data_IF_931463211742
#
_entry.id   IF_931463211742
#
_cell.length_a   1.000
_cell.length_b   1.000
_cell.length_c   1.000
_cell.angle_alpha   90.00
_cell.angle_beta   90.00
_cell.angle_gamma   90.00
#
_symmetry.space_group_name_H-M   'P 1'
#
loop_
_entity.id
_entity.type
_entity.pdbx_description
1 polymer ?
#
# COMPACT_ATOMS: atom_id res chain seq x y z
N UNK A 1 3.82 23.37 -29.61
CA UNK A 1 3.73 23.31 -28.24
C UNK A 1 3.81 22.45 -27.45
N UNK A 2 5.06 22.49 -26.95
CA UNK A 2 5.62 21.48 -25.92
C UNK A 2 4.69 21.44 -24.71
N UNK A 3 4.05 20.55 -24.40
CA UNK A 3 3.27 20.96 -22.99
C UNK A 3 4.36 19.77 -21.75
N UNK A 4 4.44 21.18 -21.59
CA UNK A 4 5.26 21.27 -20.50
C UNK A 4 4.80 20.93 -18.88
N UNK A 5 4.31 19.81 -19.03
CA UNK A 5 3.59 19.29 -17.59
C UNK A 5 4.79 19.05 -16.66
N UNK A 6 4.95 20.07 -15.75
CA UNK A 6 5.66 20.09 -14.61
C UNK A 6 5.15 19.10 -13.75
N UNK A 7 5.72 17.80 -14.19
CA UNK A 7 5.09 16.59 -13.11
C UNK A 7 5.74 17.23 -11.69
N UNK A 8 4.80 17.74 -10.58
CA UNK A 8 5.35 17.79 -9.40
C UNK A 8 5.47 16.39 -8.76
N UNK A 9 6.77 16.34 -8.89
CA UNK A 9 6.87 14.97 -7.50
C UNK A 9 7.35 14.66 -6.47
N UNK A 10 6.18 13.73 -5.99
CA UNK A 10 6.10 13.99 -3.95
C UNK A 10 6.59 12.81 -3.83
N UNK A 11 6.73 12.33 -2.37
CA UNK A 11 6.75 11.57 -1.31
C UNK A 11 6.44 10.06 -2.31
N UNK A 12 4.98 10.65 -2.39
CA UNK A 12 4.73 8.95 -2.73
C UNK A 12 4.84 8.47 -4.46
N UNK A 13 5.39 9.17 -5.25
CA UNK A 13 6.24 9.07 -6.29
C UNK A 13 7.85 8.00 -5.86
N UNK A 14 7.87 9.01 -4.66
CA UNK A 14 9.67 8.06 -4.44
C UNK A 14 9.03 6.84 -4.05
N UNK A 15 8.19 6.45 -2.51
CA UNK A 15 7.81 4.77 -2.28
C UNK A 15 7.45 4.15 -3.62
N UNK A 16 6.48 4.77 -4.72
CA UNK A 16 6.30 3.67 -5.31
C UNK A 16 7.61 3.43 -6.24
N UNK A 17 8.61 4.57 -7.10
CA UNK A 17 9.71 4.38 -7.56
C UNK A 17 10.50 3.47 -7.32
N UNK A 18 10.55 3.80 -5.93
CA UNK A 18 11.66 2.52 -5.03
C UNK A 18 11.36 1.66 -4.58
N UNK A 19 10.41 1.47 -4.63
CA UNK A 19 9.58 -0.45 -4.52
C UNK A 19 9.72 -0.91 -5.99
N UNK A 20 10.06 -0.42 -7.13
CA UNK A 20 10.16 -1.05 -7.95
C UNK A 20 10.97 -1.66 -9.00
N UNK A 21 12.39 -1.76 -7.97
CA UNK A 21 13.52 -2.26 -8.35
C UNK A 21 13.14 -3.79 -8.23
N UNK A 22 13.84 -4.31 -9.40
CA UNK A 22 13.50 -5.75 -10.21
C UNK A 22 14.23 -6.68 -9.10
N UNK A 23 14.66 -6.58 -7.83
CA UNK A 23 15.32 -7.42 -7.04
C UNK A 23 14.50 -8.66 -6.31
N UNK A 24 13.20 -8.59 -5.92
CA UNK A 24 12.51 -9.24 -5.15
C UNK A 24 11.56 -9.35 -6.03
N UNK A 25 11.43 -10.54 -6.73
CA UNK A 25 9.68 -10.94 -7.49
C UNK A 25 9.11 -11.21 -6.36
N UNK A 26 8.01 -10.40 -6.10
CA UNK A 26 6.90 -10.42 -5.82
C UNK A 26 6.48 -9.82 -4.48
N UNK A 27 7.69 -9.10 -3.55
CA UNK A 27 7.42 -8.58 -2.62
C UNK A 27 6.55 -7.50 -2.40
N UNK A 28 5.89 -7.10 -1.71
CA UNK A 28 4.81 -5.70 -1.59
C UNK A 28 5.98 -4.23 -1.84
N UNK A 29 5.41 -3.72 -2.88
CA UNK A 29 6.01 -2.12 -2.87
C UNK A 29 5.65 -1.37 -1.31
N UNK A 30 6.12 -0.35 -1.25
CA UNK A 30 6.47 0.27 -0.06
C UNK A 30 4.86 0.68 -0.10
N UNK A 31 4.63 1.60 -1.10
CA UNK A 31 3.52 2.28 -1.21
C UNK A 31 2.11 1.62 -1.43
N UNK A 32 2.13 0.25 -1.88
CA UNK A 32 1.20 -1.13 -2.00
C UNK A 32 1.25 -1.38 -0.88
N UNK A 33 2.02 -1.73 0.34
CA UNK A 33 1.70 -1.86 1.69
C UNK A 33 1.22 -0.86 2.48
N UNK A 34 1.44 0.51 2.48
CA UNK A 34 1.52 1.36 3.64
C UNK A 34 -0.77 1.21 2.50
N UNK A 35 -1.06 1.25 1.20
CA UNK A 35 -1.83 1.20 1.05
C UNK A 35 -2.87 0.64 1.41
N UNK A 36 -2.54 -0.98 1.33
CA UNK A 36 -3.46 -2.08 1.94
C UNK A 36 -3.38 -2.15 3.39
N UNK A 37 -2.57 -1.87 4.27
CA UNK A 37 -2.55 -1.49 5.62
C UNK A 37 -3.89 -0.22 5.92
N UNK A 38 -3.65 1.00 5.56
CA UNK A 38 -4.06 1.91 5.56
C UNK A 38 -5.98 1.36 5.68
N UNK A 39 -6.38 1.07 4.08
CA UNK A 39 -7.28 0.97 3.46
C UNK A 39 -7.86 -0.48 3.19
N UNK A 40 -7.07 -1.43 3.92
CA UNK A 40 -7.34 -2.77 3.11
C UNK A 40 -7.67 -3.87 4.79
N UNK A 41 -6.62 -3.17 5.52
CA UNK A 41 -6.54 -3.70 6.95
C UNK A 41 -7.41 -3.34 8.40
N UNK A 42 -7.19 -1.81 8.39
CA UNK A 42 -7.23 -1.65 9.71
C UNK A 42 -8.90 -1.13 9.77
N UNK A 43 -9.86 -0.77 8.19
CA UNK A 43 -10.96 -0.40 8.05
C UNK A 43 -12.18 -1.73 8.28
N UNK A 44 -11.80 -2.91 7.64
CA UNK A 44 -12.16 -4.13 8.15
C UNK A 44 -12.06 -4.38 9.51
N UNK A 45 -11.18 -4.56 10.02
CA UNK A 45 -10.59 -4.74 11.07
C UNK A 45 -11.70 -4.31 12.38
N UNK A 46 -12.01 -2.49 12.32
CA UNK A 46 -12.91 -2.11 13.15
C UNK A 46 -14.22 -2.20 13.01
N UNK A 47 -14.76 -2.49 11.17
CA UNK A 47 -16.30 -2.66 11.10
C UNK A 47 -16.65 -4.60 11.70
N UNK A 48 -14.75 -5.21 11.60
CA UNK A 48 -15.55 -6.57 12.41
C UNK A 48 -15.52 -6.33 14.06
N UNK A 49 -15.21 -5.69 14.62
CA UNK A 49 -15.46 -5.46 15.80
C UNK A 49 -16.49 -5.27 15.99
N UNK A 50 -17.45 -4.48 15.38
CA UNK A 50 -18.82 -4.73 16.16
C UNK A 50 -19.71 -5.23 15.20
N UNK A 51 -19.65 -6.08 14.39
CA UNK A 51 -20.32 -6.42 13.53
C UNK A 51 -20.26 -8.51 13.75
N UNK A 52 -19.23 -8.35 14.65
CA UNK A 52 -18.86 -9.64 15.52
C UNK A 52 -19.67 -10.28 16.10
N UNK A 53 -20.36 -9.48 17.32
CA UNK A 53 -21.40 -9.34 18.24
C UNK A 53 -23.07 -10.24 17.17
N UNK A 54 -22.97 -9.75 15.82
CA UNK A 54 -24.34 -9.50 14.95
C UNK A 54 -24.47 -10.53 14.29
N UNK A 55 -23.30 -11.13 13.52
CA UNK A 55 -23.01 -11.82 12.39
C UNK A 55 -21.84 -13.23 12.69
N UNK A 56 -22.29 -14.21 12.26
CA UNK A 56 -21.76 -15.55 12.16
C UNK A 56 -19.98 -15.36 11.61
N UNK A 57 -19.36 -15.81 11.85
CA UNK A 57 -17.81 -15.89 11.91
C UNK A 57 -17.45 -15.83 10.35
N UNK A 58 -17.86 -16.82 10.20
CA UNK A 58 -18.15 -17.55 8.37
C UNK A 58 -17.93 -15.98 7.51
N UNK A 59 -19.49 -15.62 7.64
CA UNK A 59 -19.82 -14.35 7.05
C UNK A 59 -18.71 -13.29 7.42
N UNK A 60 -18.39 -12.96 8.41
CA UNK A 60 -17.36 -11.75 8.32
C UNK A 60 -15.84 -12.37 7.80
N UNK A 61 -15.32 -13.43 7.70
CA UNK A 61 -14.40 -13.84 6.73
C UNK A 61 -14.15 -13.53 5.17
N UNK A 62 -15.71 -14.26 5.23
CA UNK A 62 -16.19 -13.65 3.69
C UNK A 62 -16.43 -12.27 3.10
N UNK A 63 -16.48 -11.14 4.14
CA UNK A 63 -16.61 -9.72 3.85
C UNK A 63 -15.14 -8.98 3.77
N UNK A 64 -14.36 -9.81 5.05
CA UNK A 64 -12.77 -9.35 4.52
C UNK A 64 -11.77 -9.64 3.46
N UNK A 65 -12.51 -11.11 3.48
CA UNK A 65 -11.63 -11.25 1.54
C UNK A 65 -12.23 -10.66 0.81
N UNK A 66 -13.71 -10.52 0.34
CA UNK A 66 -14.35 -9.29 -0.36
C UNK A 66 -13.92 -8.27 -0.03
N UNK A 67 -13.14 -7.36 0.79
CA UNK A 67 -12.86 -5.97 1.24
C UNK A 67 -11.63 -5.93 0.68
N UNK A 68 -10.49 -6.92 0.89
CA UNK A 68 -9.06 -6.52 0.83
C UNK A 68 -9.04 -7.17 -0.54
N UNK A 69 -9.83 -7.90 -1.56
CA UNK A 69 -9.93 -7.60 -2.83
C UNK A 69 -10.58 -6.75 -3.49
N UNK A 70 -11.42 -5.75 -3.35
CA UNK A 70 -11.74 -4.64 -3.36
C UNK A 70 -11.11 -3.59 -3.60
N UNK A 71 -10.28 -3.74 -2.33
CA UNK A 71 -9.35 -2.66 -2.10
C UNK A 71 -7.89 -2.95 -2.97
N UNK A 72 -7.10 -3.91 -3.62
CA UNK A 72 -6.67 -4.31 -4.64
C UNK A 72 -6.74 -3.92 -5.86
N UNK A 73 -8.26 -4.18 -6.19
CA UNK A 73 -8.67 -3.80 -7.53
C UNK A 73 -8.83 -1.97 -7.64
N UNK A 74 -9.02 -1.44 -6.43
CA UNK A 74 -9.01 0.33 -6.24
C UNK A 74 -7.37 0.23 -6.59
N UNK A 75 -6.83 -0.14 -5.83
CA UNK A 75 -5.50 0.28 -6.10
C UNK A 75 -4.85 0.03 -7.31
N UNK A 76 -4.61 -0.91 -7.81
CA UNK A 76 -4.64 -1.44 -9.11
C UNK A 76 -5.18 -0.41 -10.04
N UNK A 77 -6.38 0.26 -9.77
CA UNK A 77 -6.75 1.17 -10.70
C UNK A 77 -6.40 2.68 -10.74
N UNK A 78 -6.11 2.86 -9.58
CA UNK A 78 -4.92 4.23 -9.47
C UNK A 78 -3.92 4.15 -9.47
N UNK A 79 -3.10 2.87 -9.56
CA UNK A 79 -1.43 2.74 -10.42
C UNK A 79 -1.73 3.22 -11.96
N UNK A 80 -2.36 2.57 -12.04
CA UNK A 80 -2.58 2.34 -14.02
C UNK A 80 -3.07 3.70 -14.23
N UNK A 81 -3.72 4.94 -13.28
CA UNK A 81 -3.93 6.40 -13.71
C UNK A 81 -3.28 6.83 -13.50
N UNK A 82 -2.34 6.87 -12.24
CA UNK A 82 -1.51 7.76 -11.44
C UNK A 82 -0.02 7.62 -12.30
N UNK A 83 0.96 6.34 -12.21
CA UNK A 83 1.83 6.07 -12.50
C UNK A 83 1.91 5.54 -13.97
N UNK A 84 2.06 6.26 -15.08
CA UNK A 84 2.07 6.06 -15.83
C UNK A 84 3.79 6.45 -16.85
N UNK A 85 4.30 5.55 -17.49
CA UNK A 85 5.16 5.39 -18.29
C UNK A 85 6.39 6.40 -18.41
N UNK A 86 4.83 7.81 -19.12
CA UNK A 86 5.61 8.74 -19.45
C UNK A 86 6.22 9.72 -18.17
N UNK A 87 5.42 9.86 -16.71
CA UNK A 87 5.76 10.09 -15.65
C UNK A 87 7.10 9.42 -14.51
N UNK A 88 7.26 8.39 -15.46
CA UNK A 88 8.24 7.24 -14.91
C UNK A 88 9.47 7.74 -15.62
N UNK A 89 9.37 7.97 -16.69
CA UNK A 89 10.46 9.11 -17.99
C UNK A 89 10.73 10.00 -17.33
N UNK A 90 9.71 10.97 -16.80
CA UNK A 90 10.23 12.62 -16.29
C UNK A 90 10.73 12.51 -15.09
N UNK A 91 10.16 11.06 -13.99
CA UNK A 91 10.54 10.91 -12.84
C UNK A 91 12.25 11.16 -12.67
N UNK A 92 12.49 9.67 -13.57
CA UNK A 92 13.83 9.30 -13.80
C UNK A 92 14.84 10.08 -14.39
N UNK A 93 14.00 11.59 -15.09
CA UNK A 93 15.46 12.78 -15.88
C UNK A 93 15.67 13.38 -14.69
N UNK A 94 14.61 13.79 -13.68
CA UNK A 94 15.11 14.64 -12.67
C UNK A 94 16.08 13.88 -11.99
N UNK A 95 15.52 12.74 -11.50
CA UNK A 95 16.38 11.96 -10.39
C UNK A 95 17.13 10.81 -10.77
N UNK A 96 17.98 10.85 -11.72
CA UNK A 96 18.66 9.79 -12.18
C UNK A 96 20.11 8.81 -11.28
N UNK A 97 20.28 9.59 -10.22
CA UNK A 97 20.81 8.75 -9.36
C UNK A 97 20.16 8.04 -8.51
N UNK A 98 18.73 7.73 -8.49
CA UNK A 98 17.32 7.06 -7.66
C UNK A 98 17.36 5.79 -8.72
N UNK A 99 17.76 5.92 -9.74
CA UNK A 99 16.78 4.58 -10.83
C UNK A 99 18.23 2.85 -9.99
N UNK A 100 19.00 3.28 -9.83
CA UNK A 100 19.79 2.25 -9.85
C UNK A 100 20.09 2.01 -8.12
N UNK A 101 19.82 2.75 -7.02
CA UNK A 101 19.60 2.81 -6.04
C UNK A 101 19.10 1.38 -5.80
N UNK A 102 19.90 0.78 -4.75
CA UNK A 102 19.39 -0.49 -3.64
C UNK A 102 17.98 -0.20 -2.54
N UNK A 103 16.99 -0.04 -2.95
CA UNK A 103 16.09 0.14 -2.20
C UNK A 103 15.42 -1.22 -1.03
N UNK A 104 16.31 -2.18 -1.31
CA UNK A 104 15.91 -3.54 -0.24
C UNK A 104 15.49 -3.26 0.57
N UNK A 105 16.17 -2.60 1.77
CA UNK A 105 16.04 -2.42 3.20
C UNK A 105 14.96 -1.41 3.61
N UNK A 106 14.48 -0.62 2.26
CA UNK A 106 12.95 0.23 2.51
C UNK A 106 12.27 -0.63 2.25
N UNK A 107 12.28 -1.51 1.07
CA UNK A 107 11.18 -2.44 0.51
C UNK A 107 10.83 -3.84 1.61
N UNK A 108 11.73 -3.80 2.52
CA UNK A 108 11.55 -4.95 3.56
C UNK A 108 11.21 -4.41 4.66
N UNK A 109 11.91 -3.61 5.57
CA UNK A 109 11.68 -2.80 6.59
C UNK A 109 11.03 -2.23 7.06
N UNK A 110 10.21 -1.32 6.14
CA UNK A 110 8.94 -0.93 5.72
C UNK A 110 7.71 -1.57 6.13
N UNK A 111 7.37 -2.28 5.09
CA UNK A 111 6.75 -3.62 5.14
C UNK A 111 6.18 -3.91 6.51
N UNK A 112 7.70 -4.90 6.97
CA UNK A 112 7.43 -5.29 8.40
C UNK A 112 7.67 -4.56 9.71
N UNK A 113 7.83 -3.33 9.49
CA UNK A 113 7.30 -2.44 10.42
C UNK A 113 5.70 -1.76 10.67
N UNK A 114 5.17 -1.57 9.44
CA UNK A 114 3.55 -1.32 9.44
C UNK A 114 3.11 -2.45 9.73
N UNK A 115 3.77 -3.53 9.24
CA UNK A 115 2.56 -4.87 9.86
C UNK A 115 2.80 -4.86 11.45
N UNK A 116 3.76 -4.66 12.25
CA UNK A 116 4.29 -4.53 13.34
C UNK A 116 3.30 -3.94 14.53
N UNK A 117 2.96 -2.54 13.92
CA UNK A 117 2.32 -1.54 13.87
C UNK A 117 0.27 -2.58 13.70
N UNK A 118 0.11 -2.51 12.58
CA UNK A 118 -1.17 -3.41 12.48
C UNK A 118 -1.43 -4.22 13.25
N UNK A 119 -0.66 -4.79 13.76
CA UNK A 119 -0.71 -6.31 14.58
C UNK A 119 -0.80 -5.54 16.34
N UNK A 120 -0.09 -4.29 16.80
CA UNK A 120 -0.56 -3.83 17.44
C UNK A 120 -1.72 -3.30 17.62
N UNK A 121 -2.26 -2.77 16.57
CA UNK A 121 -3.46 -1.63 16.93
C UNK A 121 -4.81 -2.76 16.83
N UNK A 122 -4.58 -4.18 16.24
CA UNK A 122 -5.47 -5.28 16.44
C UNK A 122 -5.70 -5.50 17.23
N UNK A 123 -4.33 -6.00 18.32
CA UNK A 123 -3.99 -6.58 19.34
C UNK A 123 -4.92 -5.92 20.51
N UNK A 124 -4.28 -4.26 20.58
CA UNK A 124 -5.10 -3.55 21.42
C UNK A 124 -6.69 -3.71 21.05
N UNK A 125 -6.91 -3.40 19.76
CA UNK A 125 -8.92 -3.05 20.11
C UNK A 125 -9.72 -4.32 20.59
N UNK A 126 -9.11 -5.32 20.22
CA UNK A 126 -9.48 -6.90 20.66
C UNK A 126 -8.91 -7.65 22.18
N UNK A 127 -8.57 -7.03 22.59
CA UNK A 127 -7.53 -7.35 24.42
C UNK A 127 -7.99 -6.37 25.10
N UNK A 128 -7.57 -5.63 24.61
CA UNK A 128 -7.57 -3.90 25.20
C UNK A 128 -9.21 -3.40 26.11
N UNK A 129 -9.41 -3.35 25.00
CA UNK A 129 -10.93 -2.63 24.78
C UNK A 129 -11.97 -3.84 25.07
N UNK A 130 -11.78 -4.42 25.97
CA UNK A 130 -12.83 -5.68 26.69
C UNK A 130 -14.28 -5.25 27.05
#
# INVERSE_FOLDING_TARGET
MSFNRKYKFSIIDLLYYAGRTRYIYKWYMPLEAIFLIVFGVIPPFLIMRFLYRVMPSWLLLVLFLGWTWATTEVYSKIEKKYFTKARERAYYRRYPERKDKNYFWLQLLLPLCLFAIDFSIIFWLFFVYQ
#
